data_IF_208307722776
#
_entry.id   IF_208307722776
#
_cell.length_a   1.000
_cell.length_b   1.000
_cell.length_c   1.000
_cell.angle_alpha   90.00
_cell.angle_beta   90.00
_cell.angle_gamma   90.00
#
_symmetry.space_group_name_H-M   'P 1'
#
loop_
_entity.id
_entity.type
_entity.pdbx_description
1 polymer ?
#
# COMPACT_ATOMS: atom_id res chain seq x y z
N UNK A 1 -11.83 -2.09 1.55
CA UNK A 1 -10.96 -3.48 2.17
C UNK A 1 -11.80 -4.81 1.99
N UNK A 2 -13.12 -5.13 1.47
CA UNK A 2 -13.41 -6.46 0.54
C UNK A 2 -12.66 -6.70 -0.31
N UNK A 3 -12.64 -5.96 -0.85
CA UNK A 3 -12.26 -6.62 -2.52
C UNK A 3 -10.56 -6.62 -2.42
N UNK A 4 -10.17 -5.73 -1.41
CA UNK A 4 -8.28 -6.21 -1.34
C UNK A 4 -8.21 -7.36 -0.40
N UNK A 5 -9.25 -7.65 0.28
CA UNK A 5 -9.27 -9.26 1.38
C UNK A 5 -9.68 -10.34 0.21
N UNK A 6 -10.57 -9.95 -0.54
CA UNK A 6 -10.86 -11.48 -2.07
C UNK A 6 -9.48 -11.40 -2.97
N UNK A 7 -8.70 -10.35 -2.76
CA UNK A 7 -7.63 -10.28 -4.00
C UNK A 7 -6.41 -10.76 -3.03
N UNK A 8 -6.60 -10.83 -2.30
CA UNK A 8 -5.61 -11.61 -0.73
C UNK A 8 -4.07 -10.78 -0.71
N UNK A 9 -4.70 -9.56 -1.00
CA UNK A 9 -3.61 -8.46 -0.77
C UNK A 9 -3.91 -7.56 0.42
N UNK A 10 -4.76 -7.93 1.38
CA UNK A 10 -5.55 -7.60 3.18
C UNK A 10 -5.54 -9.07 3.47
N UNK A 11 -5.48 -9.52 5.02
CA UNK A 11 -5.54 -10.11 5.58
C UNK A 11 -6.38 -9.48 6.85
N UNK A 12 -7.66 -10.25 7.04
CA UNK A 12 -8.39 -9.79 8.61
C UNK A 12 -8.22 -10.90 9.12
N UNK A 13 -7.77 -10.22 10.57
CA UNK A 13 -7.96 -11.01 11.75
C UNK A 13 -8.90 -10.68 13.05
N UNK A 14 -9.41 -11.70 13.46
CA UNK A 14 -10.21 -11.68 14.75
C UNK A 14 -9.87 -11.87 15.94
N UNK A 15 -9.68 -11.14 16.85
CA UNK A 15 -9.27 -11.64 18.13
C UNK A 15 -10.55 -11.57 18.89
N UNK A 16 -10.75 -12.17 19.63
CA UNK A 16 -11.69 -12.37 20.70
C UNK A 16 -11.33 -12.70 22.04
N UNK A 17 -10.70 -11.70 21.93
CA UNK A 17 -10.77 -10.75 23.27
C UNK A 17 -12.50 -9.97 23.80
N UNK A 18 -12.04 -9.56 25.24
CA UNK A 18 -13.22 -8.53 25.96
C UNK A 18 -12.50 -7.47 25.58
N UNK A 19 -13.06 -6.23 24.94
CA UNK A 19 -14.24 -6.32 24.10
C UNK A 19 -13.25 -6.98 22.92
N UNK A 20 -14.17 -7.80 21.50
CA UNK A 20 -13.75 -7.98 20.17
C UNK A 20 -12.87 -7.02 19.67
N UNK A 21 -11.97 -7.78 18.98
CA UNK A 21 -11.12 -6.67 18.26
C UNK A 21 -11.05 -7.37 17.07
N UNK A 22 -10.88 -6.40 15.82
CA UNK A 22 -10.23 -6.51 14.43
C UNK A 22 -9.20 -5.69 13.81
N UNK A 23 -8.36 -6.85 13.44
CA UNK A 23 -7.34 -6.32 13.03
C UNK A 23 -7.11 -6.43 11.25
N UNK A 24 -6.14 -5.47 10.68
CA UNK A 24 -6.03 -5.88 9.47
C UNK A 24 -4.71 -5.05 9.00
N UNK A 25 -4.05 -6.29 8.22
CA UNK A 25 -2.70 -6.19 7.45
C UNK A 25 -2.45 -6.82 6.84
N UNK A 26 -1.59 -5.73 5.64
CA UNK A 26 -0.87 -6.74 4.79
C UNK A 26 -0.60 -8.09 4.90
N UNK A 27 -1.30 -8.81 3.71
CA UNK A 27 -0.59 -10.31 3.29
C UNK A 27 1.27 -10.01 3.10
N UNK A 28 1.62 -11.14 2.66
CA UNK A 28 2.99 -11.16 1.95
C UNK A 28 2.88 -10.79 0.35
N UNK A 29 1.53 -11.52 -0.33
CA UNK A 29 1.60 -10.36 -1.83
C UNK A 29 1.39 -9.26 -1.81
N UNK A 30 0.16 -8.44 -0.68
CA UNK A 30 0.16 -7.20 -0.62
C UNK A 30 1.46 -6.46 -0.47
N UNK A 31 2.31 -6.92 0.98
CA UNK A 31 3.66 -6.36 1.05
C UNK A 31 4.84 -6.49 0.00
N UNK A 32 4.78 -7.56 -1.03
CA UNK A 32 5.27 -7.34 -2.13
C UNK A 32 4.61 -6.34 -3.45
N UNK A 33 3.30 -6.18 -3.66
CA UNK A 33 2.96 -5.37 -4.26
C UNK A 33 3.28 -3.79 -3.92
N UNK A 34 4.02 -3.55 -2.78
CA UNK A 34 4.15 -2.44 -2.78
C UNK A 34 5.65 -2.13 -2.91
N UNK A 35 6.45 -3.03 -3.36
CA UNK A 35 7.62 -2.60 -4.04
C UNK A 35 7.03 -1.95 -5.65
N UNK A 36 5.66 -2.62 -6.20
CA UNK A 36 5.33 -1.69 -7.47
C UNK A 36 4.53 -0.55 -7.35
N UNK A 37 3.80 -0.21 -6.04
CA UNK A 37 3.43 1.06 -5.83
C UNK A 37 4.75 2.27 -5.80
N UNK A 38 6.15 1.71 -5.18
CA UNK A 38 7.03 2.01 -4.60
C UNK A 38 8.02 2.70 -6.30
N UNK A 39 7.77 1.65 -7.23
CA UNK A 39 8.09 1.94 -8.76
C UNK A 39 7.48 3.06 -9.67
N UNK A 40 6.06 2.65 -8.94
CA UNK A 40 4.88 4.04 -9.90
C UNK A 40 5.03 5.25 -9.70
N UNK A 41 5.40 5.54 -8.27
CA UNK A 41 5.87 6.30 -7.20
C UNK A 41 7.17 7.11 -8.01
N UNK A 42 8.16 6.41 -7.94
CA UNK A 42 9.31 6.75 -7.97
C UNK A 42 9.40 7.44 -9.98
N UNK A 43 9.08 6.65 -10.71
CA UNK A 43 8.84 6.66 -11.99
C UNK A 43 7.86 8.33 -12.39
N UNK A 44 6.78 8.27 -10.98
CA UNK A 44 5.57 9.51 -10.92
C UNK A 44 6.27 11.23 -10.56
N UNK A 45 7.45 10.60 -9.97
CA UNK A 45 8.19 11.75 -9.71
C UNK A 45 9.28 12.48 -10.25
N UNK A 46 9.85 11.22 -11.29
CA UNK A 46 10.78 11.35 -12.16
C UNK A 46 10.02 12.27 -13.58
N UNK A 47 8.59 11.65 -14.03
CA UNK A 47 8.28 12.33 -15.01
C UNK A 47 7.24 13.72 -14.78
N UNK A 48 7.07 14.19 -13.44
CA UNK A 48 6.61 15.44 -12.78
C UNK A 48 8.17 15.94 -12.71
N UNK A 49 9.28 15.63 -12.45
CA UNK A 49 10.16 16.44 -12.51
C UNK A 49 10.92 16.79 -14.00
N UNK A 50 10.38 15.83 -15.05
CA UNK A 50 10.91 16.29 -16.53
C UNK A 50 9.89 17.13 -17.21
N UNK A 51 8.55 17.07 -16.59
CA UNK A 51 7.80 18.00 -17.13
C UNK A 51 8.19 19.32 -16.21
N UNK A 52 8.85 20.16 -15.79
CA UNK A 52 9.44 20.95 -14.86
C UNK A 52 8.05 21.28 -13.70
N UNK A 53 7.56 20.27 -13.08
CA UNK A 53 6.33 20.36 -12.37
C UNK A 53 7.00 20.36 -10.49
N UNK A 54 7.96 19.95 -10.42
CA UNK A 54 9.21 19.44 -9.26
C UNK A 54 10.22 19.82 -9.47
N UNK A 55 10.96 21.12 -8.41
CA UNK A 55 11.96 21.64 -7.86
C UNK A 55 12.77 20.04 -7.34
N UNK A 56 13.74 19.74 -7.69
CA UNK A 56 14.53 18.79 -6.59
C UNK A 56 15.56 19.60 -5.53
N UNK A 57 15.24 21.42 -5.14
CA UNK A 57 16.00 21.66 -4.47
C UNK A 57 15.23 22.19 -3.01
N UNK A 58 15.33 21.11 -2.36
CA UNK A 58 15.12 21.91 -0.80
C UNK A 58 16.45 20.58 -0.01
#
# INVERSE_FOLDING_TARGET
>A
MRELEQDEVIVREVYNVIPPKVEYKLSPLGIEFGNVLSAMNIWGVEYLTHMGMINQDN
#
